data_IF_644096536895
#
_entry.id   IF_644096536895
#
_cell.length_a   1.000
_cell.length_b   1.000
_cell.length_c   1.000
_cell.angle_alpha   90.00
_cell.angle_beta   90.00
_cell.angle_gamma   90.00
#
_symmetry.space_group_name_H-M   'P 1'
#
loop_
_entity.id
_entity.type
_entity.pdbx_description
1 polymer ?
#
# COMPACT_ATOMS: atom_id res chain seq x y z
N UNK A 1 3.70 18.41 30.05
CA UNK A 1 4.89 17.44 30.34
C UNK A 1 6.11 17.66 29.24
N UNK A 2 7.21 17.72 29.61
CA UNK A 2 8.49 17.44 28.67
C UNK A 2 9.04 15.67 28.58
N UNK A 3 8.69 15.79 27.33
CA UNK A 3 8.42 14.12 26.97
C UNK A 3 9.92 13.67 27.26
N UNK A 4 10.13 12.55 27.74
CA UNK A 4 11.66 12.09 28.79
C UNK A 4 12.31 10.96 27.19
N UNK A 5 12.97 10.95 26.77
CA UNK A 5 13.48 10.84 25.54
C UNK A 5 14.55 9.68 25.70
N UNK A 6 13.90 8.07 25.75
CA UNK A 6 14.65 6.85 26.20
C UNK A 6 16.26 6.96 26.04
N UNK A 7 17.07 6.15 26.90
CA UNK A 7 18.63 6.27 25.71
C UNK A 7 18.59 4.69 25.21
N UNK A 8 18.77 4.58 23.62
CA UNK A 8 18.59 3.54 23.05
C UNK A 8 19.60 3.01 23.19
N UNK A 9 19.44 1.54 22.83
CA UNK A 9 20.89 0.52 22.96
C UNK A 9 20.89 0.14 21.51
N UNK A 10 21.38 0.24 20.38
CA UNK A 10 21.75 0.27 19.51
C UNK A 10 22.76 -1.62 18.97
N UNK A 11 21.42 -2.67 18.55
CA UNK A 11 22.16 -3.91 18.56
C UNK A 11 23.34 -4.18 17.43
N UNK A 12 24.08 -4.97 17.77
CA UNK A 12 24.98 -4.85 16.09
C UNK A 12 24.22 -5.69 14.84
N UNK A 13 24.65 -5.00 13.88
CA UNK A 13 24.16 -5.36 12.34
C UNK A 13 22.70 -4.29 12.35
N UNK A 14 22.03 -3.90 13.41
CA UNK A 14 21.23 -2.79 13.18
C UNK A 14 21.44 -1.62 11.70
N UNK A 15 20.50 -1.49 11.14
CA UNK A 15 20.58 -0.88 9.62
C UNK A 15 19.82 0.56 9.58
N UNK A 16 19.99 1.77 9.95
CA UNK A 16 18.78 2.78 9.70
C UNK A 16 18.30 2.70 8.12
N UNK A 17 16.94 3.45 8.56
CA UNK A 17 16.10 3.24 6.84
C UNK A 17 16.67 4.19 5.73
N UNK A 18 17.66 4.74 6.25
CA UNK A 18 18.52 5.74 5.09
C UNK A 18 20.09 5.70 5.73
N UNK A 19 21.10 5.38 4.14
CA UNK A 19 22.43 5.53 5.02
C UNK A 19 22.91 7.05 5.31
N UNK A 20 22.22 8.13 5.24
CA UNK A 20 22.16 9.46 5.47
C UNK A 20 21.43 9.56 7.42
N UNK A 21 21.17 8.49 7.55
CA UNK A 21 20.43 8.56 9.08
C UNK A 21 21.38 7.92 10.12
N UNK A 22 21.96 8.38 11.18
CA UNK A 22 22.33 8.23 12.40
C UNK A 22 21.45 6.74 12.63
N UNK A 23 22.34 5.29 13.82
CA UNK A 23 21.32 4.38 14.28
C UNK A 23 20.63 5.46 15.24
N UNK A 24 21.10 6.43 16.14
CA UNK A 24 20.13 7.03 17.28
C UNK A 24 19.11 7.57 17.05
N UNK A 25 19.11 8.30 15.52
CA UNK A 25 18.00 9.34 14.81
C UNK A 25 16.92 8.07 14.47
N UNK A 26 17.54 7.28 13.91
CA UNK A 26 16.69 5.85 13.63
C UNK A 26 15.83 5.29 14.65
N UNK A 27 16.33 5.19 15.59
CA UNK A 27 15.98 5.00 16.92
C UNK A 27 15.09 5.50 17.48
N UNK A 28 15.47 7.23 17.36
CA UNK A 28 13.90 7.84 17.68
C UNK A 28 13.08 7.79 16.98
N UNK A 29 13.24 8.19 15.63
CA UNK A 29 11.67 7.66 14.98
C UNK A 29 10.99 6.32 15.32
N UNK A 30 11.95 5.37 15.05
CA UNK A 30 10.89 4.36 15.09
C UNK A 30 10.06 4.58 16.74
N UNK A 31 11.07 4.78 17.47
CA UNK A 31 10.24 4.99 19.38
C UNK A 31 9.21 6.09 19.09
N UNK A 32 9.11 6.66 17.97
CA UNK A 32 7.91 8.03 18.44
C UNK A 32 7.01 7.15 17.23
N UNK A 33 7.16 6.20 16.23
CA UNK A 33 6.26 5.74 15.57
C UNK A 33 5.09 4.40 16.23
N UNK A 34 6.02 3.54 17.27
CA UNK A 34 5.84 2.67 18.55
C UNK A 34 4.38 3.37 18.93
N UNK A 35 4.70 4.69 19.50
CA UNK A 35 3.91 5.42 20.32
C UNK A 35 2.04 5.58 19.38
N UNK A 36 2.09 5.15 17.84
CA UNK A 36 1.21 5.67 17.40
C UNK A 36 0.26 4.27 17.06
N UNK A 37 -1.11 4.28 17.10
CA UNK A 37 -1.73 3.36 16.64
C UNK A 37 -1.12 2.77 15.07
N UNK A 38 -2.12 1.95 14.36
CA UNK A 38 -2.01 1.42 12.72
C UNK A 38 -2.83 2.79 12.47
N UNK A 39 -4.37 2.72 12.88
CA UNK A 39 -4.88 4.62 12.18
C UNK A 39 -4.32 5.58 12.18
N UNK A 40 -3.63 5.96 13.36
CA UNK A 40 -2.76 7.10 13.29
C UNK A 40 -1.60 7.18 12.39
N UNK A 41 -0.99 6.38 12.22
CA UNK A 41 -0.21 6.09 11.57
C UNK A 41 -0.50 5.98 10.13
N UNK A 42 -1.74 5.63 9.06
CA UNK A 42 -2.43 5.64 8.20
C UNK A 42 -2.62 7.07 8.40
N UNK A 43 -3.52 8.04 8.69
CA UNK A 43 -3.71 9.50 8.84
C UNK A 43 -2.65 10.36 8.59
N UNK A 44 -1.56 9.80 9.08
CA UNK A 44 -0.15 10.42 9.27
C UNK A 44 0.25 10.19 7.01
N UNK A 45 0.19 9.66 6.70
CA UNK A 45 0.63 8.64 5.58
C UNK A 45 -0.69 9.20 4.82
N UNK A 46 -1.84 9.41 4.85
CA UNK A 46 -2.47 9.83 4.15
C UNK A 46 -2.52 11.59 3.60
N UNK A 47 -2.13 11.78 5.17
CA UNK A 47 -1.67 13.69 4.57
C UNK A 47 -0.39 13.87 4.41
N UNK A 48 0.68 12.92 4.26
CA UNK A 48 1.42 12.96 3.71
C UNK A 48 1.64 12.90 2.01
N UNK A 49 0.78 11.88 1.60
CA UNK A 49 0.33 11.77 -0.27
C UNK A 49 -0.51 12.91 -0.28
N UNK A 50 -1.48 13.21 0.50
CA UNK A 50 -2.34 15.08 0.01
C UNK A 50 -1.28 16.27 -0.15
N UNK A 51 -0.47 15.69 0.51
CA UNK A 51 0.83 17.12 1.03
C UNK A 51 1.71 16.84 -0.40
N UNK A 52 2.09 15.71 -0.83
CA UNK A 52 2.77 15.74 -2.32
C UNK A 52 2.13 16.03 -3.09
N UNK A 53 0.58 15.46 -3.00
CA UNK A 53 0.08 15.86 -4.63
C UNK A 53 -0.59 17.21 -5.03
N UNK A 54 -0.74 18.21 -3.70
CA UNK A 54 -0.86 19.59 -3.63
C UNK A 54 -0.01 20.38 -4.53
N UNK A 55 1.23 19.58 -3.72
CA UNK A 55 2.29 20.48 -4.23
C UNK A 55 3.00 20.60 -5.45
N UNK A 56 2.59 18.93 -6.08
CA UNK A 56 2.95 18.56 -7.60
C UNK A 56 1.99 19.05 -8.18
N UNK A 57 0.97 19.05 -7.75
CA UNK A 57 -0.41 20.08 -8.46
C UNK A 57 -0.12 21.65 -8.47
N UNK A 58 0.32 22.22 -7.41
CA UNK A 58 0.93 23.33 -7.77
C UNK A 58 2.10 23.69 -8.37
N UNK A 59 3.31 23.05 -8.49
CA UNK A 59 4.33 23.04 -9.53
C UNK A 59 3.75 22.73 -10.64
N UNK A 60 2.81 22.03 -11.30
CA UNK A 60 1.92 22.17 -12.60
C UNK A 60 1.88 23.28 -12.88
N UNK A 61 0.51 23.84 -12.41
CA UNK A 61 -0.19 24.94 -12.15
C UNK A 61 0.80 26.45 -12.37
N UNK A 62 1.64 25.92 -11.75
CA UNK A 62 2.98 27.59 -12.58
C UNK A 62 3.72 27.38 -13.49
N UNK A 63 4.27 25.83 -14.19
CA UNK A 63 5.05 25.61 -15.33
C UNK A 63 4.04 25.26 -16.13
N UNK A 64 2.62 25.19 -15.85
CA UNK A 64 1.43 25.46 -17.28
C UNK A 64 0.33 25.98 -17.48
N UNK A 65 0.82 27.16 -16.53
CA UNK A 65 -0.59 28.38 -16.73
C UNK A 65 -0.87 28.81 -18.21
N UNK A 66 -0.29 27.86 -18.96
CA UNK A 66 -0.78 28.46 -20.57
C UNK A 66 -1.84 27.73 -21.25
N UNK A 67 -1.74 26.39 -20.37
CA UNK A 67 -2.78 25.70 -20.34
C UNK A 67 -4.50 26.21 -20.45
N UNK A 68 -5.26 25.61 -20.67
CA UNK A 68 -6.97 25.18 -20.47
C UNK A 68 -6.98 24.54 -19.14
N UNK A 69 -8.26 24.54 -18.66
CA UNK A 69 -8.24 23.98 -17.59
C UNK A 69 -8.20 22.18 -18.09
N UNK A 70 -9.10 21.83 -19.23
CA UNK A 70 -8.86 20.48 -19.56
C UNK A 70 -7.62 19.95 -20.07
N UNK A 71 -6.65 20.82 -20.51
CA UNK A 71 -5.54 20.51 -20.83
C UNK A 71 -4.64 20.07 -20.11
N UNK A 72 -5.07 20.92 -18.65
CA UNK A 72 -3.61 21.05 -17.40
C UNK A 72 -4.50 19.57 -16.77
N UNK A 73 -5.87 19.25 -16.87
CA UNK A 73 -6.14 17.95 -16.43
C UNK A 73 -5.72 17.01 -16.72
N UNK A 74 -6.14 16.86 -18.57
CA UNK A 74 -4.86 15.88 -19.05
C UNK A 74 -3.67 15.57 -18.78
N UNK A 75 -3.13 16.67 -19.16
CA UNK A 75 -1.45 16.66 -18.54
C UNK A 75 -1.13 16.55 -17.09
N UNK A 76 -1.88 16.64 -16.23
CA UNK A 76 -1.33 16.09 -14.72
C UNK A 76 -2.01 14.53 -15.27
N UNK A 77 -2.65 13.69 -15.46
CA UNK A 77 -3.47 12.59 -15.60
C UNK A 77 -2.19 11.51 -16.24
N UNK A 78 -1.96 12.10 -17.45
CA UNK A 78 -0.32 11.86 -18.05
C UNK A 78 0.64 11.76 -17.17
N UNK A 79 0.93 13.00 -16.50
CA UNK A 79 2.25 12.59 -15.24
C UNK A 79 2.26 11.79 -14.20
N UNK A 80 0.51 11.73 -13.97
CA UNK A 80 0.57 10.68 -12.56
C UNK A 80 0.11 9.09 -12.85
N UNK A 81 -0.68 8.66 -14.01
CA UNK A 81 -0.78 7.88 -14.52
C UNK A 81 0.53 7.05 -15.39
N UNK A 82 0.99 7.83 -16.06
CA UNK A 82 2.34 7.38 -16.38
C UNK A 82 1.90 6.64 -18.16
N UNK A 83 2.75 5.52 -18.44
CA UNK A 83 2.20 4.45 -19.05
C UNK A 83 1.05 3.78 -19.03
N UNK A 84 0.00 4.42 -18.00
CA UNK A 84 -1.36 3.44 -17.33
C UNK A 84 -2.21 4.71 -18.04
N UNK A 85 -2.04 5.53 -18.41
CA UNK A 85 -2.90 6.99 -19.01
C UNK A 85 -3.66 6.51 -20.00
N UNK A 86 -5.11 6.04 -20.17
CA UNK A 86 -5.90 5.65 -21.30
C UNK A 86 -5.74 6.98 -22.15
N UNK A 87 -5.51 7.23 -23.57
CA UNK A 87 -5.53 7.95 -24.62
C UNK A 87 -6.25 9.57 -24.90
N UNK A 88 -7.39 8.89 -24.15
CA UNK A 88 -8.92 9.97 -24.79
C UNK A 88 -9.09 10.18 -23.03
N UNK A 89 -8.42 9.79 -22.28
CA UNK A 89 -8.80 10.23 -20.73
C UNK A 89 -8.59 11.34 -20.53
N UNK A 90 -9.51 12.39 -19.72
CA UNK A 90 -9.80 13.73 -19.72
C UNK A 90 -10.12 13.49 -18.14
N UNK A 91 -9.48 13.57 -16.88
CA UNK A 91 -10.34 13.75 -15.39
C UNK A 91 -11.43 14.90 -15.45
N UNK A 92 -12.75 14.22 -15.22
CA UNK A 92 -13.85 15.10 -14.79
C UNK A 92 -13.98 15.67 -13.51
N UNK A 93 -12.45 15.33 -12.05
CA UNK A 93 -12.36 16.01 -10.64
C UNK A 93 -12.19 17.27 -10.92
N UNK A 94 -11.77 17.52 -9.54
CA UNK A 94 -11.20 18.69 -9.40
C UNK A 94 -10.07 19.05 -8.08
N UNK A 95 -9.50 19.64 -7.73
CA UNK A 95 -7.90 19.88 -7.21
C UNK A 95 -8.56 18.77 -5.80
N UNK A 96 -9.98 19.27 -5.01
CA UNK A 96 -10.38 18.20 -4.10
C UNK A 96 -9.82 17.20 -4.17
N UNK A 97 -10.54 16.29 -5.10
CA UNK A 97 -10.43 15.02 -5.77
C UNK A 97 -9.72 14.35 -5.67
N UNK A 98 -8.73 15.34 -6.60
CA UNK A 98 -7.38 14.53 -7.34
C UNK A 98 -6.38 14.55 -6.11
N UNK A 99 -6.28 15.69 -5.19
CA UNK A 99 -4.97 15.45 -3.84
C UNK A 99 -5.52 14.14 -2.96
N UNK A 100 -6.92 13.38 -3.05
CA UNK A 100 -6.73 12.15 -2.16
C UNK A 100 -6.03 11.23 -2.53
N UNK A 101 -5.72 10.34 -0.75
CA UNK A 101 -4.96 9.43 -0.67
C UNK A 101 -5.42 8.13 -1.34
N UNK A 102 -4.77 7.45 -1.84
CA UNK A 102 -4.89 6.28 -2.95
C UNK A 102 -5.79 5.40 -1.69
N UNK A 103 -5.76 5.34 -0.73
CA UNK A 103 -6.93 4.63 0.53
C UNK A 103 -8.18 4.83 0.64
N UNK A 104 -8.17 5.90 0.02
CA UNK A 104 -9.73 6.48 -0.24
C UNK A 104 -10.52 5.79 -1.22
N UNK A 105 -9.96 5.38 -2.07
CA UNK A 105 -10.47 4.39 -2.97
C UNK A 105 -11.45 2.48 -2.05
N UNK A 106 -10.69 2.44 -1.19
CA UNK A 106 -10.91 1.64 -0.21
C UNK A 106 -12.75 1.50 0.55
N UNK A 107 -12.80 2.89 0.60
CA UNK A 107 -14.09 2.97 0.96
C UNK A 107 -14.98 3.08 0.29
N UNK A 108 -15.04 3.36 -1.46
CA UNK A 108 -15.90 2.93 -2.32
C UNK A 108 -15.63 1.73 -3.02
N UNK A 109 -14.19 1.01 -3.03
CA UNK A 109 -14.29 -0.44 -3.32
C UNK A 109 -14.73 -1.32 -2.66
N UNK A 110 -14.88 -1.32 -0.84
CA UNK A 110 -15.48 -2.10 0.46
C UNK A 110 -16.29 -2.54 -0.46
N UNK A 111 -18.22 -1.23 -0.22
CA UNK A 111 -19.16 -1.76 -0.43
C UNK A 111 -19.92 -2.95 -1.95
N UNK A 112 -18.66 -2.69 -2.86
CA UNK A 112 -18.86 -3.55 -3.79
C UNK A 112 -18.12 -4.79 -4.06
N UNK A 113 -17.54 -5.16 -3.22
CA UNK A 113 -16.62 -6.52 -2.32
C UNK A 113 -18.12 -7.27 -1.60
N UNK A 114 -18.51 -6.11 -0.34
CA UNK A 114 -19.34 -7.04 0.52
C UNK A 114 -20.39 -7.04 -0.32
N UNK A 115 -20.94 -6.46 -1.45
CA UNK A 115 -22.52 -6.27 -2.44
C UNK A 115 -22.26 -7.83 -2.83
N UNK A 116 -20.97 -8.39 -3.29
CA UNK A 116 -20.43 -9.63 -4.20
C UNK A 116 -20.28 -10.96 -3.51
N UNK A 117 -19.78 -10.66 -2.01
CA UNK A 117 -19.08 -11.62 -1.31
C UNK A 117 -18.00 -12.34 -1.79
N UNK A 118 -17.12 -10.72 -2.04
CA UNK A 118 -15.83 -10.75 -2.17
C UNK A 118 -15.13 -10.76 -0.95
N UNK A 119 -14.00 -11.76 -0.70
CA UNK A 119 -13.20 -11.50 0.38
C UNK A 119 -11.81 -11.00 -0.16
N UNK A 120 -11.70 -9.87 0.54
CA UNK A 120 -10.44 -9.30 -0.03
C UNK A 120 -9.71 -9.00 1.56
N UNK A 121 -8.52 -8.06 1.21
CA UNK A 121 -7.70 -7.44 2.22
C UNK A 121 -7.02 -6.53 1.62
N UNK A 122 -6.10 -5.28 2.09
CA UNK A 122 -5.37 -4.40 1.39
C UNK A 122 -3.92 -4.78 2.35
N UNK A 123 -2.80 -4.73 1.24
CA UNK A 123 -1.79 -4.99 1.06
C UNK A 123 -0.68 -4.33 0.65
N UNK A 124 0.74 -4.66 0.17
CA UNK A 124 1.26 -3.65 0.04
C UNK A 124 1.80 -2.08 0.27
N UNK A 125 1.44 -0.74 -0.09
CA UNK A 125 2.05 0.38 -0.38
C UNK A 125 1.49 0.57 1.37
N UNK A 126 -0.02 0.65 1.03
CA UNK A 126 -0.96 1.00 2.73
C UNK A 126 -0.61 -0.02 3.68
N UNK A 127 -0.19 -1.26 3.48
CA UNK A 127 -0.15 -1.94 5.02
C UNK A 127 1.00 -1.61 5.18
N UNK A 128 1.75 -1.06 4.98
CA UNK A 128 3.72 -1.21 5.03
C UNK A 128 3.35 0.23 6.34
N UNK A 129 2.34 0.83 5.64
CA UNK A 129 2.44 2.60 6.62
C UNK A 129 1.88 2.21 8.07
N UNK A 130 0.47 1.53 7.58
CA UNK A 130 -0.18 1.26 8.63
C UNK A 130 0.55 0.46 10.16
N UNK A 131 1.41 -0.77 9.68
CA UNK A 131 2.51 -0.98 10.19
C UNK A 131 4.32 -1.00 10.40
N UNK A 132 4.48 -0.24 9.89
CA UNK A 132 6.26 0.34 9.77
C UNK A 132 6.25 1.70 9.55
N UNK A 133 7.04 2.11 8.93
CA UNK A 133 7.26 3.72 8.46
C UNK A 133 6.62 4.31 7.84
N UNK A 134 6.11 5.69 7.84
CA UNK A 134 5.03 6.04 7.29
C UNK A 134 5.96 6.94 5.66
N UNK A 135 5.68 6.64 5.14
CA UNK A 135 5.74 7.11 3.55
C UNK A 135 4.65 7.30 2.43
N UNK A 136 5.44 7.91 1.42
CA UNK A 136 4.01 8.59 0.85
C UNK A 136 3.80 6.76 -0.44
N UNK A 137 2.73 6.90 -1.04
CA UNK A 137 2.34 5.45 -1.87
C UNK A 137 1.54 5.75 -3.00
N UNK A 138 1.78 5.46 -4.16
CA UNK A 138 1.00 6.06 -5.15
C UNK A 138 -0.47 5.28 -5.51
N UNK A 139 -0.39 3.77 -5.30
CA UNK A 139 -1.59 3.07 -5.44
C UNK A 139 -2.09 2.30 -4.64
N UNK A 140 -3.11 1.63 -4.09
CA UNK A 140 -4.08 0.95 -3.43
C UNK A 140 -3.97 -0.37 -3.61
N UNK A 141 -3.08 -1.33 -3.16
CA UNK A 141 -3.33 -3.32 -3.55
C UNK A 141 -3.54 -3.59 -2.49
N UNK A 142 -4.70 -4.26 -3.40
CA UNK A 142 -5.50 -5.19 -2.75
C UNK A 142 -5.85 -6.73 -3.33
N UNK A 143 -5.91 -7.73 -2.79
CA UNK A 143 -6.35 -9.36 -2.75
C UNK A 143 -7.08 -9.18 -2.75
N UNK A 144 -7.77 -9.80 -3.95
CA UNK A 144 -9.28 -10.47 -3.69
C UNK A 144 -9.05 -11.61 -4.44
N UNK A 145 -9.96 -12.61 -3.13
CA UNK A 145 -10.83 -13.79 -3.67
C UNK A 145 -11.84 -14.13 -4.50
N UNK A 146 -11.98 -14.22 -5.85
CA UNK A 146 -12.60 -14.18 -6.86
C UNK A 146 -12.81 -15.32 -8.00
N UNK A 147 -13.91 -16.12 -8.13
CA UNK A 147 -14.44 -16.47 -9.34
C UNK A 147 -14.14 -16.04 -10.46
N UNK A 148 -13.78 -17.15 -11.95
CA UNK A 148 -14.02 -16.11 -13.29
C UNK A 148 -15.68 -15.42 -13.39
N UNK A 149 -16.15 -16.06 -12.79
CA UNK A 149 -17.44 -15.83 -12.77
C UNK A 149 -18.10 -14.82 -12.19
N UNK A 150 -17.80 -14.64 -11.22
CA UNK A 150 -17.86 -13.04 -10.77
C UNK A 150 -16.86 -11.75 -10.97
N UNK A 151 -15.63 -12.38 -11.80
CA UNK A 151 -15.18 -11.34 -12.13
C UNK A 151 -16.01 -10.41 -13.02
N UNK A 152 -16.71 -11.38 -14.26
CA UNK A 152 -17.36 -9.95 -15.17
C UNK A 152 -18.79 -9.26 -14.04
N UNK A 153 -19.25 -9.21 -13.25
CA UNK A 153 -20.08 -8.78 -12.14
C UNK A 153 -18.95 -7.60 -11.95
N UNK A 154 -18.43 -7.79 -11.25
CA UNK A 154 -17.33 -6.64 -10.38
C UNK A 154 -16.97 -5.85 -11.50
N UNK A 155 -16.61 -6.25 -12.58
CA UNK A 155 -16.03 -5.24 -13.80
C UNK A 155 -17.30 -4.05 -13.62
N UNK A 156 -18.45 -5.03 -14.23
CA UNK A 156 -19.39 -4.32 -14.36
C UNK A 156 -19.92 -3.79 -13.33
N UNK A 157 -19.67 -3.56 -12.04
CA UNK A 157 -20.20 -2.73 -11.11
C UNK A 157 -19.05 -1.34 -10.93
N UNK A 158 -17.79 -1.86 -11.60
CA UNK A 158 -16.93 -0.98 -11.10
C UNK A 158 -16.74 -0.17 -12.07
N UNK A 159 -17.02 -0.48 -13.87
CA UNK A 159 -17.36 0.99 -14.60
C UNK A 159 -18.50 1.68 -14.54
N UNK A 160 -19.34 1.05 -13.74
CA UNK A 160 -20.72 1.87 -13.53
C UNK A 160 -20.72 2.66 -12.34
N UNK A 161 -19.94 3.05 -11.65
CA UNK A 161 -19.21 3.64 -10.69
C UNK A 161 -18.39 4.86 -11.18
N UNK A 162 -17.74 4.43 -12.14
CA UNK A 162 -16.81 5.70 -12.85
C UNK A 162 -15.44 5.37 -12.26
N UNK A 163 -15.05 3.79 -12.50
CA UNK A 163 -13.44 3.21 -12.93
C UNK A 163 -13.80 2.86 -13.98
N UNK A 164 -12.35 3.17 -14.91
CA UNK A 164 -11.79 2.50 -15.60
C UNK A 164 -10.93 1.49 -15.69
N UNK A 165 -11.62 0.07 -15.91
CA UNK A 165 -10.44 -1.20 -15.67
C UNK A 165 -9.92 -1.42 -17.05
N UNK A 166 -8.73 -1.69 -16.72
CA UNK A 166 -7.63 -2.37 -17.82
C UNK A 166 -6.82 -3.99 -17.33
N UNK A 167 -6.48 -4.73 -18.14
CA UNK A 167 -5.84 -5.75 -18.27
C UNK A 167 -7.20 -7.19 -18.41
N UNK A 168 -8.22 -6.79 -18.43
CA UNK A 168 -9.38 -7.75 -18.67
C UNK A 168 -8.91 -8.96 -18.86
N UNK A 169 -8.35 -8.79 -20.33
CA UNK A 169 -8.16 -10.09 -21.16
C UNK A 169 -7.24 -10.83 -20.57
N UNK A 170 -6.19 -10.09 -20.19
CA UNK A 170 -4.86 -10.93 -18.70
C UNK A 170 -5.54 -11.74 -18.09
N UNK A 171 -6.22 -10.92 -17.55
CA UNK A 171 -6.75 -11.58 -16.12
C UNK A 171 -7.33 -13.14 -16.29
N UNK A 172 -8.53 -13.04 -17.63
CA UNK A 172 -9.78 -13.59 -17.84
C UNK A 172 -8.51 -14.81 -18.45
N UNK A 173 -7.62 -14.35 -19.31
CA UNK A 173 -6.52 -15.67 -19.93
C UNK A 173 -5.76 -16.04 -19.07
N UNK A 174 -5.51 -15.90 -17.77
CA UNK A 174 -4.67 -16.02 -16.71
C UNK A 174 -2.90 -15.56 -16.98
N UNK A 175 -2.80 -14.71 -18.19
CA UNK A 175 -1.60 -14.28 -18.32
C UNK A 175 -1.31 -13.46 -17.41
N UNK A 176 -2.02 -12.24 -16.52
CA UNK A 176 -1.89 -11.62 -15.21
C UNK A 176 -2.41 -12.06 -14.09
N UNK A 177 -1.95 -12.01 -12.89
CA UNK A 177 -3.02 -11.83 -11.89
C UNK A 177 -3.79 -10.80 -11.08
N UNK A 178 -3.06 -9.54 -11.89
CA UNK A 178 -3.35 -8.31 -11.09
C UNK A 178 -4.53 -7.30 -12.33
N UNK A 179 -5.46 -6.94 -12.40
CA UNK A 179 -6.68 -6.27 -12.50
C UNK A 179 -6.42 -4.50 -12.37
N UNK A 180 -5.85 -3.87 -12.85
CA UNK A 180 -5.66 -2.77 -12.66
C UNK A 180 -7.33 -1.77 -12.67
N UNK A 181 -7.70 -0.75 -12.16
CA UNK A 181 -8.38 -0.15 -11.74
C UNK A 181 -8.28 1.06 -11.63
N UNK A 182 -8.73 2.61 -12.71
CA UNK A 182 -8.21 3.62 -12.12
C UNK A 182 -9.60 4.25 -12.21
N UNK A 183 -10.04 5.69 -10.98
CA UNK A 183 -11.12 6.26 -10.76
C UNK A 183 -11.14 7.71 -11.66
N UNK A 184 -12.07 7.29 -12.47
CA UNK A 184 -11.87 7.95 -13.16
C UNK A 184 -12.07 10.32 -12.87
N UNK A 185 -12.41 10.06 -11.47
CA UNK A 185 -12.62 11.27 -10.75
C UNK A 185 -11.47 11.84 -10.40
N UNK A 186 -10.50 10.99 -9.63
CA UNK A 186 -9.57 10.96 -8.47
C UNK A 186 -8.65 10.82 -9.14
N UNK A 187 -8.40 10.24 -10.31
CA UNK A 187 -6.84 9.79 -10.67
C UNK A 187 -6.13 9.00 -9.88
N UNK A 188 -6.98 8.43 -9.21
CA UNK A 188 -6.55 7.30 -8.63
C UNK A 188 -6.66 6.16 -8.69
N UNK A 189 -5.34 4.85 -8.30
CA UNK A 189 -5.58 3.70 -9.07
C UNK A 189 -5.39 2.75 -7.97
N UNK A 190 -5.96 1.82 -8.44
CA UNK A 190 -5.41 1.11 -7.43
C UNK A 190 -5.32 -0.87 -7.92
N UNK A 191 -4.55 -1.64 -7.70
CA UNK A 191 -4.05 -3.15 -8.66
C UNK A 191 -5.26 -4.00 -7.66
N UNK A 192 -5.93 -4.73 -8.32
CA UNK A 192 -6.91 -5.93 -7.62
C UNK A 192 -6.05 -7.05 -7.78
N UNK A 193 -5.73 -7.66 -7.10
CA UNK A 193 -4.15 -8.83 -7.19
C UNK A 193 -5.22 -10.27 -6.90
N UNK A 194 -5.83 -10.89 -7.85
CA UNK A 194 -6.02 -12.20 -7.66
C UNK A 194 -5.45 -13.16 -7.00
N UNK A 195 -6.29 -13.48 -5.99
CA UNK A 195 -5.58 -14.54 -5.08
C UNK A 195 -5.11 -15.54 -5.51
N UNK A 196 -3.92 -15.59 -5.14
CA UNK A 196 -3.60 -17.39 -5.65
C UNK A 196 -4.41 -18.58 -4.57
N UNK A 197 -4.43 -19.71 -5.34
CA UNK A 197 -5.08 -20.73 -4.66
C UNK A 197 -4.14 -21.94 -4.38
N UNK A 198 -3.27 -20.88 -2.88
CA UNK A 198 -2.59 -21.60 -1.69
C UNK A 198 -2.82 -21.78 -0.50
N UNK A 199 -2.69 -22.51 0.12
CA UNK A 199 -2.30 -22.60 1.76
C UNK A 199 -2.47 -21.19 2.03
N UNK A 200 -0.60 -20.77 2.05
CA UNK A 200 -0.59 -19.13 2.42
C UNK A 200 -1.59 -17.82 2.21
N UNK A 201 -2.21 -18.46 1.15
CA UNK A 201 -3.01 -17.23 0.73
C UNK A 201 -4.24 -17.29 1.41
N UNK A 202 -4.75 -18.37 1.87
CA UNK A 202 -6.05 -19.08 2.55
C UNK A 202 -5.67 -18.17 3.76
N UNK A 203 -4.18 -18.54 4.74
CA UNK A 203 -4.10 -18.31 6.17
C UNK A 203 -3.92 -16.63 5.90
N UNK A 204 -3.88 -16.34 5.00
CA UNK A 204 -3.46 -14.25 5.30
C UNK A 204 -5.02 -14.04 5.17
N UNK A 205 -6.39 -14.49 4.23
CA UNK A 205 -7.61 -14.13 4.36
C UNK A 205 -8.09 -14.59 5.89
N UNK A 206 -7.48 -15.24 6.41
CA UNK A 206 -8.14 -15.85 8.08
C UNK A 206 -7.64 -14.81 9.17
N UNK A 207 -6.44 -14.60 8.81
CA UNK A 207 -5.75 -13.48 9.42
C UNK A 207 -5.36 -12.15 8.82
N UNK A 208 -6.65 -11.25 8.24
CA UNK A 208 -6.48 -10.16 8.42
C UNK A 208 -7.26 -9.35 9.31
N UNK A 209 -6.65 -8.36 9.49
CA UNK A 209 -7.19 -7.70 10.44
C UNK A 209 -7.85 -6.05 10.03
N UNK A 210 -9.31 -5.82 10.69
CA UNK A 210 -9.93 -4.69 10.37
C UNK A 210 -9.61 -3.26 11.16
N UNK A 211 -9.06 -2.21 10.56
CA UNK A 211 -8.86 -0.94 10.59
C UNK A 211 -10.20 0.06 10.61
N UNK A 212 -9.82 1.21 11.35
CA UNK A 212 -10.55 2.10 10.45
C UNK A 212 -9.76 3.69 9.78
N UNK A 213 -9.98 3.73 8.49
CA UNK A 213 -9.26 4.39 7.62
C UNK A 213 -9.35 5.86 7.84
N UNK A 214 -8.99 6.99 7.17
CA UNK A 214 -8.72 8.15 8.10
C UNK A 214 -10.31 8.89 7.41
N UNK A 215 -11.21 8.26 6.72
CA UNK A 215 -12.07 8.56 5.86
C UNK A 215 -13.37 7.90 6.61
N UNK A 216 -12.94 7.16 7.74
CA UNK A 216 -13.82 6.57 8.63
C UNK A 216 -14.81 4.91 8.21
N UNK A 217 -14.66 4.66 7.31
CA UNK A 217 -14.92 3.40 6.28
C UNK A 217 -13.80 2.19 7.77
N UNK A 218 -14.28 1.37 7.66
CA UNK A 218 -13.62 0.04 8.17
C UNK A 218 -13.94 -0.81 7.22
N UNK A 219 -12.03 -1.61 7.41
CA UNK A 219 -11.39 -2.06 5.51
C UNK A 219 -10.82 -3.32 6.90
N UNK A 220 -10.43 -3.77 5.73
CA UNK A 220 -9.62 -5.58 6.15
C UNK A 220 -8.05 -5.15 5.67
N UNK A 221 -6.99 -5.31 6.21
CA UNK A 221 -5.41 -5.11 5.78
C UNK A 221 -5.07 -6.60 6.40
N UNK A 222 -3.78 -7.17 5.06
CA UNK A 222 -3.12 -8.27 5.45
C UNK A 222 -2.53 -7.98 7.19
N UNK A 223 -1.89 -9.15 8.05
CA UNK A 223 -1.54 -9.04 9.01
C UNK A 223 -0.06 -8.61 8.94
N UNK A 224 0.46 -7.30 10.09
CA UNK A 224 2.03 -7.27 9.55
C UNK A 224 3.14 -8.60 9.02
N UNK A 225 2.61 -9.66 9.96
CA UNK A 225 3.55 -10.71 9.54
C UNK A 225 3.50 -10.76 8.09
N UNK A 226 2.29 -10.95 7.55
CA UNK A 226 1.93 -11.35 6.18
C UNK A 226 2.44 -10.23 5.23
N UNK A 227 2.85 -9.07 5.27
CA UNK A 227 2.79 -7.97 5.02
C UNK A 227 4.54 -8.17 5.21
N UNK A 228 5.39 -8.58 6.36
CA UNK A 228 6.49 -8.76 6.44
C UNK A 228 7.31 -9.62 5.19
N UNK A 229 6.07 -10.86 4.81
CA UNK A 229 6.30 -12.47 4.32
C UNK A 229 6.49 -11.58 3.28
N UNK A 230 4.83 -11.38 2.52
CA UNK A 230 5.09 -10.86 1.24
C UNK A 230 5.82 -9.69 0.46
N UNK A 231 6.44 -9.27 1.09
CA UNK A 231 7.52 -7.95 0.34
C UNK A 231 8.70 -8.69 0.52
N UNK A 232 9.44 -9.90 1.39
CA UNK A 232 10.62 -10.55 1.19
C UNK A 232 10.53 -11.39 -0.21
N UNK A 233 9.38 -12.16 -0.13
CA UNK A 233 8.89 -13.11 -1.45
C UNK A 233 9.14 -11.95 -2.97
N UNK A 234 8.44 -10.88 -2.34
CA UNK A 234 8.58 -10.07 -3.83
C UNK A 234 10.01 -9.12 -4.13
N UNK A 235 10.93 -9.20 -2.97
CA UNK A 235 12.09 -8.71 -3.12
C UNK A 235 13.08 -9.69 -3.26
N UNK A 236 12.72 -11.25 -3.40
CA UNK A 236 13.96 -12.21 -3.63
C UNK A 236 13.72 -11.92 -5.46
N UNK A 237 12.59 -11.70 -5.73
CA UNK A 237 12.10 -11.37 -7.41
C UNK A 237 12.61 -10.51 -7.96
N UNK A 238 13.04 -9.34 -7.41
CA UNK A 238 13.56 -8.07 -8.27
C UNK A 238 14.80 -7.22 -7.35
N UNK A 239 15.22 -7.58 -6.24
CA UNK A 239 16.02 -7.18 -4.90
C UNK A 239 15.93 -5.57 -5.21
N UNK A 240 14.15 -5.06 -4.83
CA UNK A 240 14.04 -3.88 -4.28
C UNK A 240 14.03 -3.79 -2.81
N UNK A 241 15.18 -2.42 -3.04
CA UNK A 241 15.22 -2.03 -1.38
C UNK A 241 14.10 -1.31 -0.69
N UNK A 242 12.55 -0.90 -2.10
CA UNK A 242 12.24 -0.46 -1.08
C UNK A 242 10.79 -1.69 -0.80
N UNK A 243 11.32 -2.60 -0.63
CA UNK A 243 10.40 -3.75 -0.21
C UNK A 243 11.14 -3.97 1.05
N UNK A 244 12.52 -4.03 1.25
CA UNK A 244 13.23 -4.22 2.35
C UNK A 244 13.38 -3.26 3.14
N UNK A 245 13.06 -1.92 3.02
CA UNK A 245 12.76 -0.46 3.80
C UNK A 245 11.23 -0.82 4.75
N UNK A 246 10.41 -1.12 3.60
CA UNK A 246 9.23 -1.30 4.18
C UNK A 246 9.34 -2.89 5.31
N UNK A 247 9.64 -3.93 5.01
CA UNK A 247 10.03 -4.89 6.09
C UNK A 247 10.68 -4.22 7.03
N UNK A 248 12.02 -3.75 7.16
CA UNK A 248 12.64 -3.47 8.27
C UNK A 248 11.61 -2.70 8.77
N UNK A 249 10.71 -1.56 8.41
CA UNK A 249 9.76 -0.85 9.22
C UNK A 249 9.27 -1.27 9.84
N UNK A 250 8.07 -2.22 9.24
CA UNK A 250 7.32 -3.21 10.02
C UNK A 250 8.16 -4.01 11.03
N UNK A 251 9.26 -4.38 10.83
CA UNK A 251 9.88 -4.95 11.73
C UNK A 251 10.23 -3.82 13.22
N UNK A 252 10.50 -3.01 12.91
CA UNK A 252 11.15 -1.87 14.13
C UNK A 252 9.76 -1.53 14.55
N UNK A 253 8.98 -1.22 14.31
CA UNK A 253 7.54 -0.47 14.55
C UNK A 253 6.84 -1.35 15.45
N UNK A 254 6.75 -2.72 15.13
CA UNK A 254 5.98 -3.96 15.56
C UNK A 254 6.73 -4.07 16.71
N UNK A 255 8.18 -5.11 16.74
CA UNK A 255 8.90 -5.10 17.25
C UNK A 255 8.48 -6.46 18.14
N UNK A 256 8.72 -6.77 19.40
CA UNK A 256 7.90 -8.33 20.05
C UNK A 256 6.39 -8.01 20.02
N UNK A 257 5.40 -7.18 19.38
CA UNK A 257 4.18 -7.73 19.02
C UNK A 257 3.81 -8.90 17.82
N UNK A 258 4.80 -9.44 17.42
CA UNK A 258 4.98 -10.02 16.28
C UNK A 258 4.92 -11.51 16.29
N UNK A 259 4.27 -12.29 15.75
CA UNK A 259 4.19 -13.55 16.34
C UNK A 259 5.73 -13.95 15.18
N UNK A 260 7.13 -14.06 16.20
CA UNK A 260 8.18 -14.16 15.32
C UNK A 260 7.81 -16.18 15.20
N UNK A 261 7.22 -16.81 15.64
CA UNK A 261 7.15 -18.41 15.82
C UNK A 261 6.64 -18.49 13.85
N UNK A 262 5.41 -18.00 14.10
CA UNK A 262 4.70 -17.90 12.72
C UNK A 262 5.54 -17.42 11.28
N UNK A 263 6.27 -16.12 11.56
CA UNK A 263 6.92 -15.70 10.74
C UNK A 263 8.44 -16.65 10.32
N UNK A 264 8.86 -17.31 11.12
CA UNK A 264 9.79 -18.18 10.92
C UNK A 264 9.27 -19.57 10.27
N UNK A 265 8.24 -20.23 10.83
CA UNK A 265 7.38 -21.26 10.10
C UNK A 265 7.13 -20.93 8.76
N UNK A 266 6.45 -19.73 8.03
CA UNK A 266 6.27 -19.26 6.82
C UNK A 266 7.29 -18.91 6.43
N UNK A 267 8.23 -18.31 6.62
CA UNK A 267 9.28 -18.40 5.78
C UNK A 267 10.31 -19.46 5.60
N UNK A 268 10.39 -20.21 6.37
CA UNK A 268 10.90 -21.79 5.47
C UNK A 268 10.30 -22.19 4.52
N UNK A 269 8.24 -22.14 4.72
CA UNK A 269 7.86 -23.14 3.77
C UNK A 269 7.93 -22.27 2.12
N UNK A 270 8.48 -21.01 2.30
CA UNK A 270 8.59 -19.85 1.35
C UNK A 270 9.63 -19.49 0.65
N UNK A 271 10.81 -20.30 1.08
CA UNK A 271 12.63 -20.47 1.25
C UNK A 271 13.17 -18.64 1.18
N UNK A 272 12.14 -18.46 2.17
CA UNK A 272 12.64 -16.77 2.44
C UNK A 272 13.42 -16.59 4.01
N UNK A 273 13.80 -17.99 4.85
CA UNK A 273 14.48 -17.38 5.73
C UNK A 273 16.05 -17.11 6.04
N UNK A 274 16.56 -16.80 4.99
CA UNK A 274 17.82 -16.21 5.07
C UNK A 274 17.39 -14.71 5.05
N UNK A 275 16.79 -14.11 4.15
CA UNK A 275 15.99 -13.01 3.88
C UNK A 275 15.45 -12.50 5.47
N UNK A 276 14.71 -13.34 6.22
CA UNK A 276 14.00 -12.76 7.13
C UNK A 276 15.30 -12.61 8.45
N UNK A 277 15.84 -13.43 8.31
CA UNK A 277 17.16 -13.61 9.55
C UNK A 277 17.64 -12.52 9.36
N UNK A 278 18.39 -12.38 8.29
CA UNK A 278 18.47 -10.57 7.75
C UNK A 278 18.30 -9.70 8.26
N UNK A 279 16.64 -9.40 8.01
CA UNK A 279 15.97 -8.26 8.18
C UNK A 279 15.71 -8.46 9.53
N UNK A 280 15.35 -9.16 10.56
CA UNK A 280 15.80 -9.15 11.93
C UNK A 280 16.86 -8.50 12.40
N UNK A 281 17.85 -9.16 12.59
CA UNK A 281 19.35 -8.67 12.51
C UNK A 281 19.30 -7.16 12.31
N UNK A 282 18.99 -6.58 11.18
CA UNK A 282 18.78 -5.18 10.85
C UNK A 282 18.28 -4.36 11.25
N UNK A 283 16.84 -5.14 11.73
CA UNK A 283 16.09 -4.11 12.50
C UNK A 283 16.19 -4.21 14.05
N UNK A 284 17.08 -4.86 14.33
CA UNK A 284 17.78 -5.15 15.68
C UNK A 284 16.87 -5.89 16.75
N UNK A 285 16.47 -7.26 16.73
CA UNK A 285 16.06 -8.04 16.61
C UNK A 285 16.78 -9.05 18.35
#
# INVERSE_FOLDING_TARGET
MTQIIPKFTIKPGYRPQSQDTTPEVDYLEFWLLKQRTPEQRLIMGSSMNQNARRFSMSCFRQRFSYLSQEQFSRKLAESWLAEDCPHHYIPTGNEMSWVQDSITLAEILHPIFESLNIPYYITGGVAAIAYGEVRTTRYLDIVISISSQDLTLLILQLEAIGFYVSGVDDVVSGRMGTLQVTHIETISRADLIMAENSEFEQIKFERRQQYKIPTGATVFLASAEDVILNKLYWRKLNQSEKQWRDVLGVLKVQGQCLDLAYLKLMAESLGLVEDLDQALIEAGF
#
